data_IF_833712077165
#
_entry.id   IF_833712077165
#
_cell.length_a   1.000
_cell.length_b   1.000
_cell.length_c   1.000
_cell.angle_alpha   90.00
_cell.angle_beta   90.00
_cell.angle_gamma   90.00
#
_symmetry.space_group_name_H-M   'P 1'
#
loop_
_entity.id
_entity.type
_entity.pdbx_description
1 polymer ?
#
# COMPACT_ATOMS: atom_id res chain seq x y z
N UNK A 1 38.78 -0.82 69.57
CA UNK A 1 39.05 0.48 69.09
C UNK A 1 39.79 0.09 67.57
N UNK A 2 39.84 -1.13 67.24
CA UNK A 2 40.49 -1.54 65.99
C UNK A 2 39.15 -2.30 64.91
N UNK A 3 38.14 -2.55 65.23
CA UNK A 3 36.92 -2.75 64.75
C UNK A 3 36.10 -1.37 64.05
N UNK A 4 36.28 -0.36 64.39
CA UNK A 4 35.95 0.81 64.86
C UNK A 4 36.93 1.63 62.97
N UNK A 5 37.51 1.57 62.82
CA UNK A 5 38.71 1.71 62.28
C UNK A 5 38.62 0.93 60.96
N UNK A 6 38.23 -0.43 60.98
CA UNK A 6 38.49 -0.62 59.54
C UNK A 6 37.33 -0.88 58.98
N UNK A 7 35.89 -0.60 59.25
CA UNK A 7 34.40 -0.06 59.18
C UNK A 7 34.66 1.02 58.89
N UNK A 8 35.64 2.46 59.02
CA UNK A 8 35.51 3.59 58.03
C UNK A 8 36.32 3.64 57.40
N UNK A 9 37.42 2.47 57.30
CA UNK A 9 38.23 2.24 55.75
C UNK A 9 37.57 1.91 54.62
N UNK A 10 36.65 0.95 54.95
CA UNK A 10 35.82 0.19 53.96
C UNK A 10 34.22 1.59 53.83
N UNK A 11 34.03 1.99 54.23
CA UNK A 11 32.49 2.78 54.17
C UNK A 11 33.31 4.04 53.10
N UNK A 12 34.55 4.37 53.11
CA UNK A 12 35.12 5.45 52.40
C UNK A 12 35.70 4.76 50.66
N UNK A 13 35.90 3.06 50.49
CA UNK A 13 36.33 2.69 49.61
C UNK A 13 34.64 2.51 48.82
N UNK A 14 33.74 2.00 49.27
CA UNK A 14 32.55 2.38 49.19
C UNK A 14 32.09 3.42 48.40
N UNK A 15 31.94 4.93 49.20
CA UNK A 15 31.76 5.86 48.87
C UNK A 15 32.53 6.59 47.94
N UNK A 16 33.82 5.80 47.49
CA UNK A 16 35.33 6.55 46.39
C UNK A 16 34.85 5.74 45.40
N UNK A 17 33.93 4.85 44.90
CA UNK A 17 33.14 3.92 43.88
C UNK A 17 32.06 4.09 43.55
N UNK A 18 31.30 4.85 44.23
CA UNK A 18 30.41 5.98 44.61
C UNK A 18 30.39 7.24 42.98
N UNK A 19 31.67 7.78 42.85
CA UNK A 19 32.03 9.60 42.57
C UNK A 19 32.66 9.38 40.99
N UNK A 20 32.27 7.82 40.49
CA UNK A 20 33.47 7.45 39.25
C UNK A 20 32.56 7.37 38.66
N UNK A 21 31.04 6.89 38.28
CA UNK A 21 29.86 6.58 37.45
C UNK A 21 29.39 8.01 36.90
N UNK A 22 30.83 9.56 36.48
CA UNK A 22 30.28 10.23 35.78
C UNK A 22 29.50 9.44 34.46
N UNK A 23 28.22 9.84 34.39
CA UNK A 23 26.94 9.84 33.74
C UNK A 23 28.35 10.49 32.34
N UNK A 24 28.49 9.87 31.70
CA UNK A 24 28.77 10.07 30.32
C UNK A 24 27.16 10.45 29.53
N UNK A 25 27.38 12.01 29.71
CA UNK A 25 26.17 12.46 29.48
C UNK A 25 26.26 11.83 27.69
N UNK A 26 24.98 10.54 27.57
CA UNK A 26 25.28 10.55 26.12
C UNK A 26 24.32 12.15 25.56
N UNK A 27 25.46 12.78 25.27
CA UNK A 27 24.96 14.12 23.82
C UNK A 27 23.82 13.70 22.77
N UNK A 28 23.25 13.49 23.38
CA UNK A 28 22.10 13.50 22.36
C UNK A 28 22.22 13.52 20.75
N UNK A 29 23.35 13.39 20.13
CA UNK A 29 23.98 13.40 18.32
C UNK A 29 23.07 14.04 17.64
N UNK A 30 21.56 14.20 18.00
CA UNK A 30 20.82 15.08 17.24
C UNK A 30 20.70 16.57 17.55
N UNK A 31 20.84 17.30 16.56
CA UNK A 31 20.87 18.77 17.14
C UNK A 31 19.76 19.37 17.97
N UNK A 32 19.94 20.73 18.77
CA UNK A 32 19.10 21.19 19.57
C UNK A 32 17.65 21.34 19.33
N UNK A 33 17.24 21.53 18.17
CA UNK A 33 16.17 21.68 17.68
C UNK A 33 15.13 20.56 17.68
N UNK A 34 15.64 19.20 17.60
CA UNK A 34 14.91 17.98 18.08
C UNK A 34 14.75 17.95 19.09
N UNK A 35 14.49 18.60 20.03
CA UNK A 35 14.06 19.04 21.47
C UNK A 35 14.29 17.53 22.38
N UNK A 36 15.50 17.09 21.95
CA UNK A 36 15.99 15.53 22.33
C UNK A 36 14.82 14.29 22.36
N UNK A 37 14.07 14.75 21.33
CA UNK A 37 12.86 13.74 20.96
C UNK A 37 13.49 12.52 20.00
N UNK A 38 14.20 12.96 19.16
CA UNK A 38 14.93 12.43 18.21
C UNK A 38 16.12 11.76 18.40
N UNK A 39 16.34 10.12 18.09
CA UNK A 39 17.50 9.92 18.25
C UNK A 39 18.49 9.51 17.03
N UNK A 40 19.82 10.22 17.03
CA UNK A 40 20.72 10.42 15.42
C UNK A 40 21.54 9.57 16.11
N UNK A 41 22.42 8.81 15.11
CA UNK A 41 23.84 7.62 14.90
C UNK A 41 23.68 6.38 13.76
N UNK A 42 24.55 5.91 14.22
CA UNK A 42 24.66 4.98 13.65
C UNK A 42 24.02 4.05 13.77
N UNK A 43 22.99 3.11 12.83
CA UNK A 43 21.83 2.39 12.93
C UNK A 43 21.49 1.00 12.26
N UNK A 44 21.50 0.30 12.03
CA UNK A 44 20.99 -0.95 10.88
C UNK A 44 19.65 -0.32 10.31
N UNK A 45 19.69 0.11 8.79
CA UNK A 45 18.25 0.76 8.48
C UNK A 45 17.52 -0.73 8.17
N UNK A 46 16.30 -0.50 8.32
CA UNK A 46 15.22 -1.64 8.20
C UNK A 46 15.31 -1.76 6.51
N UNK A 47 15.20 -0.82 5.56
CA UNK A 47 15.23 -0.12 4.61
C UNK A 47 16.37 -1.18 3.19
N UNK A 48 17.46 -1.15 3.94
CA UNK A 48 18.45 -2.23 3.20
C UNK A 48 18.30 -3.38 3.58
N UNK A 49 17.43 -4.04 4.08
CA UNK A 49 17.29 -5.44 5.03
C UNK A 49 18.64 -5.60 5.99
N UNK A 50 18.70 -4.54 6.73
CA UNK A 50 19.95 -4.48 8.05
C UNK A 50 21.37 -4.65 7.60
N UNK A 51 21.71 -4.59 6.02
CA UNK A 51 22.52 -4.98 5.70
C UNK A 51 23.98 -4.28 6.28
N UNK A 52 24.29 -2.92 6.59
CA UNK A 52 25.01 -1.97 6.48
C UNK A 52 24.78 -1.25 7.68
N UNK A 53 25.52 -0.50 8.47
CA UNK A 53 25.20 0.58 9.36
C UNK A 53 25.14 2.01 9.32
N UNK A 54 24.23 2.58 9.24
CA UNK A 54 23.80 4.37 8.00
C UNK A 54 23.72 4.78 9.63
N UNK A 55 24.48 6.45 9.25
CA UNK A 55 24.00 7.30 10.10
C UNK A 55 22.55 7.57 9.76
N UNK A 56 21.82 7.13 10.91
CA UNK A 56 20.33 7.33 10.33
C UNK A 56 19.58 8.51 11.69
N UNK A 57 18.72 9.23 11.67
CA UNK A 57 17.98 10.11 12.18
C UNK A 57 16.57 9.89 12.36
N UNK A 58 16.16 9.22 13.72
CA UNK A 58 15.16 8.42 13.81
C UNK A 58 13.78 9.69 14.63
N UNK A 59 12.58 9.64 14.61
CA UNK A 59 11.82 10.88 14.96
C UNK A 59 10.54 9.86 14.97
N UNK A 60 10.92 8.80 15.04
CA UNK A 60 9.15 8.04 14.88
C UNK A 60 8.18 8.07 16.55
N UNK A 61 7.06 8.51 16.14
CA UNK A 61 5.67 8.57 17.14
C UNK A 61 6.41 9.59 18.19
N UNK A 62 7.17 10.76 18.01
CA UNK A 62 7.81 11.97 18.85
C UNK A 62 6.84 12.54 19.15
N UNK A 63 5.45 12.91 18.17
CA UNK A 63 4.26 13.94 18.01
C UNK A 63 4.55 15.51 18.04
N UNK A 64 5.55 15.18 16.76
CA UNK A 64 5.34 16.74 16.01
C UNK A 64 4.63 16.84 15.27
N UNK A 65 4.61 17.95 14.90
CA UNK A 65 3.05 18.97 13.85
C UNK A 65 3.56 19.35 13.26
N UNK A 66 4.87 19.68 12.98
CA UNK A 66 5.48 20.26 11.44
C UNK A 66 7.12 19.42 11.78
N UNK A 67 7.66 20.34 10.92
CA UNK A 67 8.64 19.81 10.33
C UNK A 67 10.02 20.92 10.44
N UNK A 68 9.91 22.13 11.73
CA UNK A 68 10.61 22.74 11.19
C UNK A 68 12.10 22.04 11.99
N UNK A 69 12.01 21.44 12.56
CA UNK A 69 13.48 20.70 13.21
C UNK A 69 14.27 20.23 11.92
N UNK A 70 13.57 19.69 11.05
CA UNK A 70 14.34 18.95 9.91
C UNK A 70 15.26 19.87 8.94
N UNK A 71 14.93 21.28 9.35
CA UNK A 71 15.76 22.23 9.04
C UNK A 71 17.81 21.95 9.57
N UNK A 72 17.27 21.82 10.51
CA UNK A 72 18.96 21.33 11.33
C UNK A 72 19.37 19.69 11.14
N UNK A 73 18.90 19.18 10.08
CA UNK A 73 19.16 17.63 9.60
C UNK A 73 20.69 17.45 9.92
N UNK A 74 21.30 16.88 10.72
CA UNK A 74 22.71 16.46 10.33
C UNK A 74 23.07 16.09 8.52
N UNK A 75 24.06 16.93 7.98
CA UNK A 75 24.57 16.28 6.76
C UNK A 75 25.13 15.18 6.34
N UNK A 76 25.38 14.49 7.16
CA UNK A 76 25.98 12.82 6.91
C UNK A 76 24.99 12.01 7.43
N UNK A 77 23.27 12.59 7.62
CA UNK A 77 22.26 11.97 7.29
C UNK A 77 22.20 11.03 6.25
N UNK A 78 22.18 9.48 6.24
CA UNK A 78 21.51 8.57 5.47
C UNK A 78 20.49 8.09 5.37
N UNK A 79 19.75 8.31 6.39
CA UNK A 79 18.24 7.61 6.34
C UNK A 79 17.95 8.44 7.65
N UNK A 80 16.40 9.24 7.39
CA UNK A 80 15.45 9.70 7.93
C UNK A 80 14.55 9.25 8.03
N UNK A 81 14.01 8.86 9.42
CA UNK A 81 12.41 8.30 9.83
C UNK A 81 11.84 9.28 10.49
N UNK A 82 10.83 9.27 9.72
CA UNK A 82 10.07 10.79 10.42
C UNK A 82 8.54 10.15 10.25
N UNK A 83 8.70 8.78 11.36
CA UNK A 83 7.32 7.93 11.03
C UNK A 83 6.22 8.37 11.91
N UNK A 84 5.18 8.24 11.97
CA UNK A 84 4.14 8.08 12.93
C UNK A 84 3.96 9.37 13.60
N UNK A 85 4.08 10.58 13.31
CA UNK A 85 3.70 12.28 13.66
C UNK A 85 2.34 12.56 13.20
N UNK A 86 1.98 14.60 13.09
CA UNK A 86 1.06 14.48 12.45
C UNK A 86 1.33 15.59 11.74
N UNK A 87 1.82 15.59 10.22
CA UNK A 87 2.34 16.73 9.47
C UNK A 87 1.33 16.76 8.39
N UNK A 88 0.54 17.63 8.35
CA UNK A 88 -0.83 17.76 7.31
C UNK A 88 -0.41 18.48 5.64
N UNK A 89 0.84 19.21 6.39
CA UNK A 89 1.44 20.04 5.19
C UNK A 89 2.88 19.88 5.16
N UNK A 90 3.82 19.70 4.27
CA UNK A 90 5.13 19.70 4.07
C UNK A 90 5.10 21.03 2.98
N UNK A 91 6.10 21.96 3.64
CA UNK A 91 6.16 23.68 2.98
C UNK A 91 7.18 22.82 2.38
N UNK A 92 7.55 24.38 1.62
CA UNK A 92 9.09 24.58 0.74
C UNK A 92 10.09 23.80 1.98
N UNK A 93 11.00 23.42 1.11
CA UNK A 93 12.60 23.33 1.66
C UNK A 93 12.34 22.45 3.43
N UNK A 94 11.82 21.71 3.81
CA UNK A 94 11.53 20.88 4.86
C UNK A 94 12.98 20.56 5.74
N UNK A 95 13.98 19.96 4.77
CA UNK A 95 15.07 19.80 5.33
C UNK A 95 16.03 21.18 5.39
N UNK A 96 16.75 21.36 4.26
CA UNK A 96 17.57 22.72 4.14
C UNK A 96 17.53 23.23 2.59
N UNK A 97 17.58 24.96 2.47
CA UNK A 97 17.46 25.28 1.29
C UNK A 97 19.19 25.43 0.70
N UNK A 98 20.02 25.33 1.47
CA UNK A 98 22.08 25.89 1.36
C UNK A 98 21.88 24.61 1.20
N UNK A 99 21.85 23.59 1.97
CA UNK A 99 22.82 22.42 2.26
C UNK A 99 22.03 20.93 1.36
N UNK A 100 23.07 20.86 0.41
CA UNK A 100 22.76 19.08 -0.40
C UNK A 100 23.48 18.19 0.95
N UNK A 101 22.39 17.24 0.88
CA UNK A 101 22.15 15.84 1.54
C UNK A 101 23.08 14.67 0.72
N UNK A 102 24.25 14.70 0.40
CA UNK A 102 25.24 14.04 -0.20
C UNK A 102 24.91 12.76 -0.05
N UNK A 103 24.64 12.23 1.41
CA UNK A 103 24.54 10.96 1.62
C UNK A 103 23.08 10.34 2.42
N UNK A 104 21.89 11.36 1.97
CA UNK A 104 20.78 10.87 2.44
C UNK A 104 20.23 10.18 1.12
N UNK A 105 20.11 8.93 1.65
CA UNK A 105 19.44 7.46 0.42
C UNK A 105 17.96 7.41 1.19
N UNK A 106 17.20 7.47 2.15
CA UNK A 106 16.19 7.04 2.42
C UNK A 106 15.22 8.01 3.24
N UNK A 107 13.96 8.41 2.87
CA UNK A 107 13.11 9.62 3.48
C UNK A 107 12.18 8.55 3.59
N UNK A 108 11.97 8.48 5.36
CA UNK A 108 10.36 7.46 5.47
C UNK A 108 9.40 8.68 5.85
N UNK A 109 8.75 8.84 5.42
CA UNK A 109 7.71 10.17 6.33
C UNK A 109 5.95 9.47 6.25
N UNK A 110 5.88 8.01 6.12
CA UNK A 110 4.74 7.38 6.67
C UNK A 110 4.34 8.11 7.80
N UNK A 111 3.12 7.26 7.70
CA UNK A 111 2.05 7.28 9.23
C UNK A 111 2.18 8.95 9.19
N UNK A 112 2.01 9.86 8.52
CA UNK A 112 2.02 11.58 9.28
C UNK A 112 1.09 12.11 8.90
N UNK A 113 -0.32 11.58 8.28
CA UNK A 113 -1.55 12.68 8.00
C UNK A 113 -1.39 13.67 6.66
N UNK A 114 -0.09 13.32 5.98
CA UNK A 114 0.04 14.48 4.94
C UNK A 114 -0.70 14.40 3.98
N UNK A 115 -1.39 15.71 3.73
CA UNK A 115 -2.39 15.61 2.63
C UNK A 115 -1.74 16.85 1.49
N UNK A 116 -0.72 17.26 1.55
CA UNK A 116 -0.55 18.43 0.87
C UNK A 116 1.27 18.53 1.31
N UNK A 117 1.50 18.27 -0.05
CA UNK A 117 3.32 18.71 -0.42
C UNK A 117 3.45 19.71 -1.39
N UNK A 118 4.14 20.50 -0.78
CA UNK A 118 4.34 22.06 -1.83
C UNK A 118 5.17 21.58 -2.59
N UNK A 119 5.80 22.26 -4.17
CA UNK A 119 6.45 21.89 -4.76
C UNK A 119 8.16 23.11 -4.28
N UNK A 120 8.56 21.92 -4.65
CA UNK A 120 10.23 22.14 -4.27
C UNK A 120 10.04 22.02 -2.60
N UNK A 121 9.53 21.12 -1.68
CA UNK A 121 9.87 20.67 -0.37
C UNK A 121 11.08 19.69 0.00
N UNK A 122 11.57 18.58 -1.09
CA UNK A 122 12.30 18.59 -1.14
C UNK A 122 13.69 18.61 -1.86
N UNK A 123 14.30 20.38 -1.58
CA UNK A 123 15.31 20.57 -2.51
C UNK A 123 16.72 19.77 -2.19
N UNK A 124 17.53 19.70 -2.83
CA UNK A 124 18.88 18.89 -2.96
C UNK A 124 19.34 17.82 -2.18
N UNK A 125 18.41 17.14 -2.51
CA UNK A 125 18.27 15.63 -2.30
C UNK A 125 18.59 14.63 -3.13
N UNK A 126 19.28 14.71 -4.29
CA UNK A 126 19.31 14.35 -5.83
C UNK A 126 19.88 12.45 -5.19
N UNK A 127 20.45 12.22 -3.71
CA UNK A 127 20.94 11.00 -3.86
C UNK A 127 19.58 9.63 -3.09
N UNK A 128 18.96 10.65 -2.99
CA UNK A 128 17.53 9.59 -2.38
C UNK A 128 17.16 8.58 -2.96
N UNK A 129 17.25 7.14 -2.99
CA UNK A 129 17.23 6.39 -3.59
C UNK A 129 15.53 5.76 -3.17
N UNK A 130 15.42 5.46 -1.65
CA UNK A 130 13.71 5.03 -1.27
C UNK A 130 13.12 6.48 -0.76
N UNK A 131 11.88 6.60 -1.20
CA UNK A 131 10.53 7.48 -0.78
C UNK A 131 10.29 6.85 -0.62
N UNK A 132 9.49 7.06 1.20
CA UNK A 132 8.40 5.97 1.82
C UNK A 132 7.64 7.49 2.43
N UNK A 133 6.30 7.37 1.57
CA UNK A 133 4.93 7.98 1.96
C UNK A 133 4.01 7.45 2.14
N UNK A 134 3.89 6.08 2.56
CA UNK A 134 2.81 5.20 2.95
C UNK A 134 1.87 5.69 3.73
N UNK A 135 0.76 5.39 4.01
CA UNK A 135 -0.36 5.53 4.95
C UNK A 135 -0.50 7.01 5.53
N UNK A 136 -0.87 7.88 4.43
CA UNK A 136 -0.98 8.84 4.87
C UNK A 136 -2.18 9.77 3.77
N UNK A 137 -2.46 10.86 4.02
CA UNK A 137 -3.69 11.28 3.30
C UNK A 137 -3.62 12.18 2.14
N UNK A 138 -2.81 11.92 0.63
CA UNK A 138 -2.38 12.75 0.04
C UNK A 138 -3.64 12.83 -1.01
N UNK A 139 -3.94 14.53 -1.16
CA UNK A 139 -4.81 15.32 -2.09
C UNK A 139 -4.13 15.26 -3.13
N UNK A 140 -4.37 14.51 -4.07
CA UNK A 140 -3.59 15.04 -5.70
C UNK A 140 -4.70 15.09 -6.24
N UNK A 141 -5.15 16.24 -6.59
CA UNK A 141 -6.45 16.49 -7.53
C UNK A 141 -6.00 17.60 -9.02
N UNK A 142 -6.12 17.45 -9.75
CA UNK A 142 -6.01 18.40 -11.08
C UNK A 142 -5.87 19.91 -10.60
N UNK A 143 -6.53 20.72 -9.78
CA UNK A 143 -6.97 21.50 -8.57
C UNK A 143 -6.08 21.86 -8.18
N UNK A 144 -5.40 20.82 -7.31
CA UNK A 144 -4.22 21.10 -5.94
C UNK A 144 -2.68 20.14 -6.81
N UNK A 145 -2.91 19.79 -7.67
CA UNK A 145 -1.59 19.50 -8.89
C UNK A 145 -0.33 20.39 -8.32
N UNK A 146 0.57 19.07 -8.49
CA UNK A 146 2.11 19.88 -8.86
C UNK A 146 2.87 18.63 -9.10
N UNK A 147 3.31 19.10 -10.91
CA UNK A 147 3.54 18.29 -11.19
C UNK A 147 4.63 17.38 -11.17
N UNK A 148 5.84 18.21 -10.29
CA UNK A 148 7.03 18.27 -9.81
C UNK A 148 7.22 17.85 -8.44
N UNK A 149 6.41 17.43 -7.66
CA UNK A 149 6.21 17.00 -6.24
C UNK A 149 7.64 16.09 -5.95
N UNK A 150 8.07 15.38 -6.86
CA UNK A 150 9.37 14.03 -6.94
C UNK A 150 10.51 14.77 -8.24
N UNK A 151 10.19 15.74 -8.85
CA UNK A 151 11.60 16.29 -9.90
C UNK A 151 12.95 16.53 -8.53
N UNK A 152 12.79 16.36 -7.78
CA UNK A 152 13.84 16.80 -6.85
C UNK A 152 14.81 15.43 -6.40
N UNK A 153 14.35 13.97 -6.81
CA UNK A 153 14.55 12.92 -5.92
C UNK A 153 15.09 12.28 -7.83
N UNK A 154 16.13 12.97 -7.96
CA UNK A 154 16.66 12.19 -9.20
C UNK A 154 17.39 10.82 -9.60
N UNK A 155 17.71 10.30 -8.31
CA UNK A 155 18.25 9.03 -8.11
C UNK A 155 17.01 8.26 -7.86
N UNK A 156 15.75 8.10 -7.69
CA UNK A 156 15.14 7.85 -7.14
C UNK A 156 14.43 6.07 -7.90
N UNK A 157 14.79 5.36 -6.67
CA UNK A 157 14.65 3.92 -7.26
C UNK A 157 13.38 3.16 -6.54
N UNK A 158 13.02 3.46 -5.47
CA UNK A 158 11.90 2.86 -5.13
C UNK A 158 11.11 4.41 -4.12
N UNK A 159 9.46 3.79 -4.90
CA UNK A 159 8.46 5.27 -4.05
C UNK A 159 7.43 4.42 -3.57
N UNK A 160 7.56 4.57 -2.59
CA UNK A 160 5.98 3.84 -1.84
C UNK A 160 5.09 4.67 -1.53
N UNK A 161 3.74 4.44 -2.07
CA UNK A 161 2.95 5.15 -1.96
C UNK A 161 1.45 4.16 -1.36
N UNK A 162 1.72 3.34 -0.37
CA UNK A 162 0.86 2.21 0.35
C UNK A 162 -0.17 2.70 0.65
N UNK A 163 -1.50 2.80 0.59
CA UNK A 163 -2.64 3.40 1.46
C UNK A 163 -1.90 4.66 1.48
N UNK A 164 -1.75 5.73 0.53
CA UNK A 164 -1.35 7.04 0.89
C UNK A 164 -2.06 7.97 0.26
N UNK A 165 -3.28 7.92 -0.32
CA UNK A 165 -4.68 8.96 -1.10
C UNK A 165 -5.14 8.87 -0.14
N UNK A 166 -6.30 10.31 -0.03
CA UNK A 166 -6.92 10.70 0.89
C UNK A 166 -8.37 9.51 0.11
N UNK A 167 -9.21 9.18 1.02
CA UNK A 167 -10.51 8.54 0.97
C UNK A 167 -11.78 9.71 0.54
N UNK A 168 -11.37 10.94 0.44
CA UNK A 168 -11.97 11.86 -0.11
C UNK A 168 -12.13 12.09 -1.96
N UNK A 169 -11.06 11.32 -2.72
CA UNK A 169 -10.41 11.30 -3.44
C UNK A 169 -10.85 9.96 -4.11
N UNK A 170 -11.45 9.60 -5.69
CA UNK A 170 -11.64 8.64 -6.40
C UNK A 170 -10.03 8.29 -6.94
N UNK A 171 -9.72 6.78 -7.07
CA UNK A 171 -8.77 6.16 -8.04
C UNK A 171 -8.36 7.20 -8.94
N UNK A 172 -9.56 7.15 -10.40
CA UNK A 172 -9.49 7.76 -11.06
C UNK A 172 -8.93 8.97 -11.30
N UNK A 173 -9.44 9.68 -10.59
CA UNK A 173 -8.82 11.26 -10.24
C UNK A 173 -7.26 11.00 -10.00
N UNK A 174 -6.60 10.53 -8.58
CA UNK A 174 -5.89 10.81 -8.31
C UNK A 174 -4.60 10.01 -9.65
N UNK A 175 -4.91 9.00 -10.20
CA UNK A 175 -4.44 7.94 -11.04
C UNK A 175 -4.48 9.49 -12.64
N UNK A 176 -5.03 9.94 -13.02
CA UNK A 176 -4.94 11.06 -13.57
C UNK A 176 -3.29 11.68 -13.71
N UNK A 177 -3.67 12.58 -12.40
CA UNK A 177 -2.92 13.35 -11.99
C UNK A 177 -1.42 12.61 -11.91
N UNK A 178 -1.38 11.09 -11.27
CA UNK A 178 0.08 10.51 -11.14
C UNK A 178 0.33 10.32 -12.51
N UNK A 179 -0.19 10.33 -13.68
CA UNK A 179 0.71 10.10 -15.30
C UNK A 179 1.24 11.24 -15.36
N UNK A 180 0.58 12.84 -14.76
CA UNK A 180 1.00 14.13 -15.57
C UNK A 180 2.58 14.37 -14.57
N UNK A 181 2.48 13.72 -12.72
CA UNK A 181 3.34 13.92 -12.04
C UNK A 181 4.66 13.02 -12.35
N UNK A 182 4.73 12.09 -12.68
CA UNK A 182 5.31 10.95 -13.04
C UNK A 182 5.92 11.20 -14.50
N UNK A 183 5.95 11.93 -15.17
CA UNK A 183 6.03 12.80 -16.65
C UNK A 183 7.05 13.76 -16.37
N UNK A 184 6.15 14.90 -15.51
CA UNK A 184 7.16 16.00 -15.26
C UNK A 184 7.99 15.73 -13.78
N UNK A 185 8.43 14.83 -13.18
CA UNK A 185 9.10 14.32 -12.07
C UNK A 185 10.49 13.78 -13.21
N UNK A 186 10.03 13.30 -13.90
CA UNK A 186 11.08 12.45 -15.08
C UNK A 186 12.30 11.62 -13.94
N UNK A 187 11.11 10.40 -13.22
CA UNK A 187 11.33 10.03 -12.53
C UNK A 187 12.04 8.78 -12.99
N UNK A 188 13.69 8.88 -14.01
CA UNK A 188 13.84 7.90 -15.24
C UNK A 188 14.78 6.44 -14.17
N UNK A 189 14.91 6.91 -13.16
CA UNK A 189 15.65 5.50 -13.05
C UNK A 189 14.94 4.36 -11.62
N UNK A 190 13.22 4.82 -11.60
CA UNK A 190 12.30 4.28 -10.97
C UNK A 190 12.24 3.16 -11.18
N UNK A 191 12.65 1.76 -9.92
CA UNK A 191 12.71 0.43 -10.34
C UNK A 191 11.30 -0.33 -9.70
N UNK A 192 10.81 0.48 -8.65
CA UNK A 192 9.76 -0.51 -7.95
C UNK A 192 8.52 0.61 -7.44
N UNK A 193 7.46 0.75 -7.64
CA UNK A 193 6.41 1.70 -7.57
C UNK A 193 5.34 0.42 -6.64
N UNK A 194 4.86 1.15 -5.08
CA UNK A 194 4.37 0.24 -4.51
C UNK A 194 3.01 1.54 -4.48
N UNK A 195 1.91 0.58 -4.70
CA UNK A 195 0.67 1.17 -4.70
C UNK A 195 -0.67 0.21 -4.92
N UNK A 196 -0.32 -0.70 -3.56
CA UNK A 196 -1.01 -1.27 -2.43
C UNK A 196 -2.24 -0.83 -1.34
N UNK A 197 -3.19 -0.89 -1.22
CA UNK A 197 -4.38 -0.73 -0.64
C UNK A 197 -4.79 1.00 -0.58
N UNK A 198 -4.74 1.12 -1.88
CA UNK A 198 -5.13 2.42 -3.09
C UNK A 198 -6.78 2.78 -3.06
N UNK A 199 -7.70 1.28 -3.05
CA UNK A 199 -8.88 1.37 -3.47
C UNK A 199 -8.69 1.17 -5.27
N UNK A 200 -7.82 0.95 -5.45
CA UNK A 200 -7.97 0.79 -7.03
C UNK A 200 -8.90 -0.01 -7.95
N UNK A 201 -9.86 0.09 -8.50
CA UNK A 201 -10.76 -0.57 -8.85
C UNK A 201 -10.45 -0.74 -10.50
N UNK A 202 -10.04 0.40 -11.23
CA UNK A 202 -9.73 -0.31 -12.77
C UNK A 202 -8.67 1.44 -12.84
N UNK A 203 -7.40 0.56 -13.69
CA UNK A 203 -6.39 1.83 -14.52
C UNK A 203 -7.33 2.69 -15.62
N UNK A 204 -8.28 2.03 -16.16
CA UNK A 204 -9.13 2.54 -17.42
C UNK A 204 -8.95 3.15 -18.44
N UNK A 205 -9.13 4.86 -18.38
CA UNK A 205 -8.64 5.43 -19.79
C UNK A 205 -7.25 5.84 -19.60
N UNK A 206 -6.78 5.81 -18.22
CA UNK A 206 -5.27 6.09 -17.93
C UNK A 206 -4.23 4.79 -18.04
N UNK A 207 -4.16 4.01 -18.98
CA UNK A 207 -4.10 2.90 -19.27
C UNK A 207 -2.30 3.23 -19.32
N UNK A 208 -1.99 4.46 -19.64
CA UNK A 208 -0.71 4.96 -19.75
C UNK A 208 0.04 5.25 -18.45
N UNK A 209 -0.74 5.90 -17.70
CA UNK A 209 0.04 6.08 -16.21
C UNK A 209 1.81 5.88 -15.86
N UNK A 210 1.77 4.43 -16.21
CA UNK A 210 3.00 4.19 -15.74
C UNK A 210 4.27 4.51 -17.23
N UNK A 211 3.82 4.91 -18.32
CA UNK A 211 4.77 4.59 -19.20
C UNK A 211 5.72 5.37 -19.42
N UNK A 212 5.65 6.45 -18.25
CA UNK A 212 7.16 7.45 -18.65
C UNK A 212 8.25 6.67 -17.75
N UNK A 213 7.99 5.48 -16.71
CA UNK A 213 8.88 5.03 -15.73
C UNK A 213 9.44 3.48 -16.74
N UNK A 214 10.14 4.27 -17.06
CA UNK A 214 10.71 3.45 -18.39
C UNK A 214 11.73 1.94 -18.01
N UNK A 215 12.24 1.98 -16.68
CA UNK A 215 13.23 1.29 -16.03
C UNK A 215 12.58 0.90 -14.86
N UNK A 216 11.07 1.05 -14.68
CA UNK A 216 10.10 0.15 -13.88
C UNK A 216 10.38 -1.52 -14.22
N UNK A 217 10.60 -2.19 -12.87
CA UNK A 217 11.08 -3.31 -12.80
C UNK A 217 10.00 -4.19 -12.25
N UNK A 218 8.78 -3.28 -11.03
CA UNK A 218 7.90 -3.85 -10.21
C UNK A 218 7.10 -3.00 -10.12
N UNK A 219 5.95 -3.49 -10.30
CA UNK A 219 4.49 -2.92 -10.35
C UNK A 219 3.52 -3.23 -9.23
N UNK A 220 3.43 -2.84 -8.12
CA UNK A 220 3.08 -3.67 -6.69
C UNK A 220 1.75 -3.07 -6.58
N UNK A 221 0.17 -3.70 -7.25
CA UNK A 221 -0.63 -3.36 -6.81
C UNK A 221 -1.59 -4.10 -5.93
N UNK A 222 -1.12 -5.15 -4.97
CA UNK A 222 -1.72 -5.61 -4.26
C UNK A 222 -2.92 -5.08 -3.53
N UNK A 223 -4.10 -5.37 -2.81
CA UNK A 223 -5.23 -4.98 -2.03
C UNK A 223 -5.82 -3.90 -2.10
N UNK A 224 -5.82 -4.06 -3.75
CA UNK A 224 -6.65 -3.06 -4.37
C UNK A 224 -8.50 -3.46 -4.64
N UNK A 225 -8.79 -3.33 -5.48
CA UNK A 225 -10.34 -3.64 -5.95
C UNK A 225 -10.14 -3.42 -7.36
N UNK A 226 -8.69 -4.45 -8.14
CA UNK A 226 -9.11 -4.52 -9.44
C UNK A 226 -10.29 -5.50 -10.04
N UNK A 227 -10.52 -5.60 -11.04
CA UNK A 227 -11.61 -6.24 -11.76
C UNK A 227 -11.46 -7.13 -12.67
N UNK A 228 -10.02 -7.10 -13.52
CA UNK A 228 -9.08 -6.71 -14.12
C UNK A 228 -7.82 -6.12 -14.73
N UNK A 229 -6.95 -7.05 -15.49
CA UNK A 229 -5.65 -6.17 -16.15
C UNK A 229 -5.98 -5.14 -16.90
N UNK A 230 -5.46 -4.07 -16.80
CA UNK A 230 -6.29 -2.97 -17.35
C UNK A 230 -5.23 -1.62 -18.22
N UNK A 231 -4.51 -1.67 -17.64
CA UNK A 231 -3.01 -1.00 -17.84
C UNK A 231 -1.83 -1.35 -18.77
N UNK A 232 -1.28 -0.61 -19.99
CA UNK A 232 -0.22 -0.91 -20.82
C UNK A 232 1.14 -1.24 -20.26
N UNK A 233 1.79 -2.05 -20.63
CA UNK A 233 2.85 -2.80 -20.22
C UNK A 233 4.06 -2.88 -21.24
N UNK A 234 3.67 -2.28 -22.93
CA UNK A 234 4.62 -2.26 -23.63
C UNK A 234 4.88 -1.26 -23.77
N UNK A 235 5.22 -0.42 -22.97
CA UNK A 235 6.23 1.08 -22.83
C UNK A 235 7.04 0.37 -21.52
N UNK A 236 7.31 -0.06 -20.68
CA UNK A 236 7.77 -0.72 -19.60
C UNK A 236 8.72 -1.86 -19.77
N UNK A 237 10.00 -1.43 -20.35
CA UNK A 237 10.85 -2.36 -20.86
C UNK A 237 11.96 -3.21 -20.07
N UNK A 238 11.77 -2.59 -18.59
CA UNK A 238 12.44 -3.32 -17.26
C UNK A 238 11.73 -4.08 -16.85
N UNK A 239 10.18 -4.02 -16.61
CA UNK A 239 9.04 -4.80 -16.48
C UNK A 239 9.82 -6.82 -16.61
N UNK A 240 9.54 -6.80 -14.96
CA UNK A 240 9.63 -8.48 -14.49
C UNK A 240 8.93 -8.86 -13.69
N UNK A 241 7.83 -8.11 -13.04
CA UNK A 241 7.08 -8.72 -11.99
C UNK A 241 6.63 -7.72 -11.68
N UNK A 242 4.67 -7.60 -11.62
CA UNK A 242 3.55 -7.07 -11.53
C UNK A 242 2.78 -8.28 -10.12
N UNK A 243 2.67 -7.79 -8.79
CA UNK A 243 1.59 -7.54 -8.07
C UNK A 243 0.33 -7.52 -8.13
N UNK A 244 -0.80 -8.19 -8.25
CA UNK A 244 -1.96 -7.80 -8.24
C UNK A 244 -3.06 -9.16 -7.03
N UNK A 245 -2.36 -9.30 -6.07
CA UNK A 245 -2.73 -10.25 -5.12
C UNK A 245 -3.70 -9.53 -4.26
N UNK A 246 -4.26 -10.32 -3.90
CA UNK A 246 -5.98 -9.58 -3.08
C UNK A 246 -6.71 -8.74 -3.91
N UNK A 247 -6.96 -8.72 -4.93
CA UNK A 247 -7.80 -7.86 -5.87
C UNK A 247 -9.27 -8.05 -5.98
N UNK A 248 -9.84 -7.93 -6.62
CA UNK A 248 -11.47 -8.22 -7.28
C UNK A 248 -11.33 -8.92 -8.58
N UNK A 249 -10.29 -9.49 -9.10
CA UNK A 249 -10.13 -10.33 -10.67
C UNK A 249 -10.91 -11.62 -10.23
N UNK A 250 -12.03 -11.83 -10.78
CA UNK A 250 -12.53 -12.91 -11.07
C UNK A 250 -12.55 -13.69 -12.25
N UNK A 251 -11.34 -13.31 -13.30
CA UNK A 251 -11.06 -14.04 -14.47
C UNK A 251 -9.82 -12.46 -15.12
N UNK A 252 -9.02 -13.17 -15.61
CA UNK A 252 -8.31 -12.12 -17.10
C UNK A 252 -9.07 -12.08 -17.89
N UNK A 253 -9.27 -10.45 -18.71
CA UNK A 253 -10.23 -10.28 -19.95
C UNK A 253 -9.18 -11.54 -21.15
N UNK A 254 -9.90 -11.35 -22.25
CA UNK A 254 -9.39 -11.90 -23.18
C UNK A 254 -8.04 -10.73 -23.90
N UNK A 255 -8.51 -9.48 -23.61
CA UNK A 255 -6.90 -8.60 -24.34
C UNK A 255 -6.60 -8.53 -23.17
N UNK A 256 -6.45 -8.66 -22.04
CA UNK A 256 -5.52 -8.81 -20.50
C UNK A 256 -4.41 -9.87 -20.98
N UNK A 257 -5.25 -11.28 -21.27
CA UNK A 257 -4.15 -12.28 -21.52
C UNK A 257 -3.69 -11.81 -23.04
N UNK A 258 -4.29 -11.44 -23.92
CA UNK A 258 -3.13 -11.52 -25.11
C UNK A 258 -2.44 -10.43 -25.01
N UNK A 259 -2.41 -9.38 -24.51
CA UNK A 259 -1.45 -7.83 -23.56
C UNK A 259 -0.08 -8.37 -22.68
N UNK A 260 -0.48 -9.45 -21.48
CA UNK A 260 0.47 -10.10 -20.98
C UNK A 260 1.36 -11.20 -22.01
N UNK A 261 0.86 -11.85 -22.94
CA UNK A 261 1.54 -13.16 -24.01
C UNK A 261 2.07 -12.12 -24.89
N UNK A 262 1.77 -10.93 -25.50
CA UNK A 262 2.60 -10.53 -26.06
C UNK A 262 3.95 -9.66 -25.43
N UNK A 263 3.61 -9.13 -24.56
CA UNK A 263 4.88 -8.82 -24.06
C UNK A 263 5.56 -9.85 -24.03
N UNK A 264 5.04 -11.04 -23.32
CA UNK A 264 6.27 -11.90 -23.22
C UNK A 264 6.99 -12.57 -24.29
N UNK A 265 6.84 -12.15 -25.54
CA UNK A 265 7.30 -12.29 -26.44
C UNK A 265 8.49 -11.46 -26.92
N UNK A 266 8.72 -10.33 -26.22
CA UNK A 266 9.19 -9.35 -26.11
C UNK A 266 10.31 -9.59 -24.85
N UNK A 267 9.86 -10.17 -23.60
CA UNK A 267 10.02 -9.68 -22.02
C UNK A 267 10.18 -11.27 -21.64
N UNK A 268 11.10 -12.10 -22.00
CA UNK A 268 10.83 -13.72 -21.31
C UNK A 268 11.05 -14.21 -19.79
N UNK A 269 10.58 -13.06 -18.67
CA UNK A 269 10.76 -13.08 -17.80
C UNK A 269 9.83 -12.24 -16.81
N UNK A 270 8.78 -12.10 -17.14
CA UNK A 270 7.68 -11.53 -16.33
C UNK A 270 7.17 -12.63 -15.53
N UNK A 271 6.96 -12.20 -14.51
CA UNK A 271 6.22 -12.89 -13.52
C UNK A 271 4.89 -12.11 -12.98
N UNK A 272 3.89 -12.16 -12.73
CA UNK A 272 2.37 -12.07 -12.42
C UNK A 272 2.40 -13.16 -11.16
N UNK A 273 1.71 -11.98 -9.95
CA UNK A 273 0.84 -12.63 -9.22
C UNK A 273 -0.25 -12.54 -9.03
N UNK A 274 -1.00 -13.22 -8.68
CA UNK A 274 -2.39 -13.26 -8.81
C UNK A 274 -3.07 -13.40 -7.66
N UNK A 275 -2.44 -14.18 -6.32
CA UNK A 275 -2.93 -14.60 -5.57
C UNK A 275 -4.11 -14.37 -4.42
N UNK A 276 -4.52 -15.02 -3.80
CA UNK A 276 -6.61 -14.50 -3.31
C UNK A 276 -6.71 -13.65 -3.83
N UNK A 277 -7.33 -13.36 -5.72
CA UNK A 277 -8.20 -13.20 -5.80
C UNK A 277 -9.71 -13.85 -6.41
N UNK A 278 -10.89 -13.75 -6.07
CA UNK A 278 -12.33 -14.10 -6.13
C UNK A 278 -12.44 -15.04 -7.70
N UNK A 279 -12.09 -15.83 -7.68
CA UNK A 279 -11.87 -16.49 -9.16
C UNK A 279 -13.19 -17.05 -9.36
N UNK A 280 -13.90 -16.61 -10.69
CA UNK A 280 -14.98 -16.87 -10.67
C UNK A 280 -15.08 -18.33 -11.86
N UNK A 281 -15.33 -19.61 -11.67
CA UNK A 281 -15.40 -20.77 -12.57
C UNK A 281 -16.85 -20.88 -13.12
N UNK A 282 -16.92 -20.53 -14.26
CA UNK A 282 -18.16 -20.52 -15.48
C UNK A 282 -17.97 -20.73 -16.54
N UNK A 283 -19.27 -20.69 -17.09
CA UNK A 283 -18.59 -20.82 -19.10
C UNK A 283 -17.77 -19.75 -19.45
N UNK A 284 -18.22 -18.76 -18.76
CA UNK A 284 -16.85 -17.09 -19.11
C UNK A 284 -15.43 -17.37 -19.10
N UNK A 285 -15.41 -18.36 -17.91
CA UNK A 285 -13.84 -18.29 -17.54
C UNK A 285 -13.65 -19.38 -18.27
N UNK A 286 -13.82 -20.26 -19.38
CA UNK A 286 -12.52 -21.25 -20.01
C UNK A 286 -11.70 -20.66 -20.64
N UNK A 287 -11.82 -19.30 -21.35
CA UNK A 287 -10.60 -18.81 -21.80
C UNK A 287 -9.21 -18.69 -20.64
N UNK A 288 -9.77 -17.80 -19.74
CA UNK A 288 -8.64 -17.78 -18.48
C UNK A 288 -8.31 -19.14 -17.97
N UNK A 289 -8.76 -19.71 -17.64
CA UNK A 289 -8.24 -21.60 -17.41
C UNK A 289 -7.44 -22.03 -18.63
N UNK A 290 -7.76 -21.83 -19.59
CA UNK A 290 -6.92 -22.29 -20.77
C UNK A 290 -5.55 -21.68 -20.98
N UNK A 291 -5.62 -20.34 -20.86
CA UNK A 291 -4.71 -19.70 -20.95
C UNK A 291 -3.55 -20.07 -19.49
N UNK A 292 -3.86 -20.03 -18.19
CA UNK A 292 -3.35 -20.56 -17.34
C UNK A 292 -2.24 -21.70 -17.50
N UNK A 293 -3.10 -22.84 -18.00
CA UNK A 293 -2.51 -24.20 -18.74
C UNK A 293 -1.66 -23.82 -20.03
N UNK A 294 -1.84 -22.69 -20.80
CA UNK A 294 -0.92 -22.72 -21.75
C UNK A 294 0.02 -21.57 -21.94
N UNK A 295 -0.12 -20.75 -21.42
CA UNK A 295 0.79 -19.73 -20.93
C UNK A 295 2.44 -19.68 -20.93
N UNK A 296 3.17 -18.50 -21.47
CA UNK A 296 4.26 -18.33 -21.30
C UNK A 296 4.45 -17.82 -19.82
N UNK A 297 4.15 -16.88 -19.47
CA UNK A 297 3.77 -16.30 -18.91
C UNK A 297 4.23 -17.20 -17.07
N UNK A 298 5.13 -16.48 -16.55
CA UNK A 298 5.00 -16.95 -15.12
C UNK A 298 4.03 -16.27 -14.59
N UNK A 299 2.73 -17.53 -14.17
CA UNK A 299 2.02 -16.86 -13.35
C UNK A 299 2.33 -17.50 -11.40
N UNK A 300 2.40 -16.91 -10.56
CA UNK A 300 2.77 -17.40 -9.39
C UNK A 300 1.74 -17.68 -8.52
N UNK A 301 2.11 -19.45 -8.13
CA UNK A 301 1.05 -20.31 -7.18
C UNK A 301 -0.50 -20.77 -8.14
N UNK A 302 -0.60 -20.67 -9.55
CA UNK A 302 -1.41 -20.77 -9.81
C UNK A 302 -2.26 -22.10 -9.87
N UNK A 303 -1.69 -22.77 -9.71
CA UNK A 303 -2.27 -24.27 -9.41
C UNK A 303 -2.84 -24.64 -8.02
N UNK A 304 -2.80 -23.32 -7.34
CA UNK A 304 -3.09 -23.44 -5.79
C UNK A 304 -4.67 -22.35 -5.79
N UNK A 305 -4.71 -22.03 -6.95
CA UNK A 305 -5.49 -21.04 -7.42
C UNK A 305 -7.31 -21.64 -6.76
N UNK A 306 -8.71 -21.27 -5.88
CA UNK A 306 -9.68 -22.18 -5.96
C UNK A 306 -10.64 -20.99 -6.36
N UNK A 307 -11.96 -21.57 -7.05
CA UNK A 307 -12.97 -20.73 -7.35
C UNK A 307 -13.89 -20.76 -5.89
N UNK A 308 -13.82 -18.95 -5.65
CA UNK A 308 -14.81 -18.69 -4.57
C UNK A 308 -16.42 -19.06 -4.99
N UNK A 309 -16.42 -18.56 -6.33
CA UNK A 309 -17.93 -19.31 -7.19
C UNK A 309 -17.71 -19.95 -8.47
N UNK A 310 -18.76 -20.30 -9.14
CA UNK A 310 -18.57 -20.96 -10.14
C UNK A 310 -20.22 -22.36 -10.45
N UNK A 311 -19.97 -22.49 -11.87
CA UNK A 311 -21.42 -22.90 -12.08
C UNK A 311 -20.61 -24.39 -13.05
N UNK A 312 -20.59 -25.91 -12.61
CA UNK A 312 -22.16 -26.32 -11.73
C UNK A 312 -21.43 -25.78 -10.51
N UNK A 313 -22.77 -25.71 -9.48
CA UNK A 313 -22.28 -25.31 -8.10
C UNK A 313 -21.23 -26.32 -7.48
N UNK A 314 -20.92 -27.53 -8.01
CA UNK A 314 -19.52 -28.21 -7.79
C UNK A 314 -18.32 -27.31 -8.08
N UNK A 315 -18.15 -26.31 -8.81
CA UNK A 315 -17.41 -25.84 -9.01
C UNK A 315 -16.60 -25.15 -7.62
N UNK A 316 -17.41 -24.72 -7.10
CA UNK A 316 -17.32 -23.73 -5.66
C UNK A 316 -15.89 -24.62 -4.74
N UNK A 317 -14.80 -24.09 -4.09
CA UNK A 317 -13.97 -24.56 -3.66
C UNK A 317 -12.67 -25.40 -4.00
N UNK A 318 -13.05 -25.70 -5.44
CA UNK A 318 -12.35 -26.34 -6.69
C UNK A 318 -11.18 -25.29 -6.93
N UNK A 319 -9.82 -26.24 -7.29
CA UNK A 319 -8.37 -25.34 -7.52
C UNK A 319 -9.30 -25.27 -9.16
N UNK A 320 -8.59 -24.22 -10.14
CA UNK A 320 -9.26 -24.08 -11.30
C UNK A 320 -8.77 -25.11 -12.28
N UNK A 321 -7.66 -25.74 -11.51
CA UNK A 321 -6.91 -26.81 -12.86
C UNK A 321 -7.33 -27.68 -12.86
N UNK A 322 -8.91 -28.17 -11.34
CA UNK A 322 -9.42 -29.55 -11.70
C UNK A 322 -10.58 -29.38 -12.02
N UNK A 323 -11.23 -27.89 -12.22
CA UNK A 323 -12.18 -28.17 -12.98
C UNK A 323 -12.48 -28.11 -14.66
N UNK A 324 -13.36 -29.16 -14.43
CA UNK A 324 -13.24 -29.89 -16.35
C UNK A 324 -14.60 -29.22 -16.98
N UNK A 325 -15.64 -29.36 -16.10
CA UNK A 325 -16.69 -28.66 -16.93
C UNK A 325 -17.55 -27.47 -16.38
N UNK A 326 -17.54 -26.49 -17.31
CA UNK A 326 -17.97 -25.00 -17.18
C UNK A 326 -19.30 -24.82 -18.02
N UNK A 327 -20.61 -24.42 -17.26
CA UNK A 327 -21.45 -24.20 -17.58
C UNK A 327 -21.71 -22.69 -17.39
N UNK A 328 -23.40 -21.77 -18.10
CA UNK A 328 -23.60 -20.98 -17.24
C UNK A 328 -25.07 -21.48 -16.91
N UNK A 329 -25.38 -20.86 -15.48
CA UNK A 329 -27.07 -21.07 -15.22
C UNK A 329 -27.75 -20.36 -16.66
N UNK A 330 -27.99 -21.40 -16.80
CA UNK A 330 -29.49 -20.80 -17.83
C UNK A 330 -30.20 -19.42 -17.43
N UNK A 331 -30.26 -18.58 -18.44
CA UNK A 331 -31.16 -17.16 -17.91
C UNK A 331 -32.40 -17.80 -18.22
N UNK A 332 -33.17 -17.41 -17.08
CA UNK A 332 -34.65 -18.07 -17.55
C UNK A 332 -35.26 -17.35 -19.15
N UNK A 333 -35.49 -18.46 -19.85
CA UNK A 333 -35.66 -17.55 -21.48
C UNK A 333 -37.54 -17.18 -21.04
N UNK A 334 -37.34 -16.17 -21.02
CA UNK A 334 -38.68 -15.41 -21.17
C UNK A 334 -39.56 -16.44 -22.37
N UNK A 335 -40.58 -16.86 -21.96
CA UNK A 335 -41.19 -17.37 -23.07
C UNK A 335 -41.91 -16.96 -24.24
N UNK A 336 -41.55 -17.62 -25.15
CA UNK A 336 -41.93 -17.61 -26.82
C UNK A 336 -43.29 -17.71 -26.20
N UNK A 337 -44.39 -16.22 -26.63
CA UNK A 337 -45.39 -16.74 -27.77
C UNK A 337 -45.55 -15.58 -29.17
N UNK A 338 -45.39 -16.09 -30.02
CA UNK A 338 -45.41 -15.24 -31.49
C UNK A 338 -47.10 -14.59 -31.57
N UNK A 339 -47.52 -13.60 -32.12
CA UNK A 339 -48.23 -12.59 -32.55
C UNK A 339 -47.74 -11.81 -33.86
N UNK A 340 -48.03 -11.99 -35.08
CA UNK A 340 -47.49 -10.62 -35.93
C UNK A 340 -48.62 -9.59 -35.63
N UNK A 341 -48.39 -8.43 -35.44
CA UNK A 341 -49.39 -7.40 -35.91
C UNK A 341 -48.20 -6.19 -35.93
N UNK A 342 -48.43 -5.32 -37.23
CA UNK A 342 -47.67 -4.40 -38.10
C UNK A 342 -48.08 -3.24 -37.03
N UNK A 343 -46.84 -1.68 -37.60
CA UNK A 343 -46.54 -0.98 -37.73
C UNK A 343 -47.12 0.34 -36.94
N UNK A 344 -46.38 0.77 -36.27
CA UNK A 344 -46.04 2.59 -36.38
C UNK A 344 -45.13 2.90 -35.25
N UNK A 345 -44.35 3.80 -36.14
CA UNK A 345 -42.56 4.66 -35.73
C UNK A 345 -43.95 5.76 -34.68
N UNK A 346 -42.76 5.53 -33.40
CA UNK A 346 -42.87 6.96 -32.86
C UNK A 346 -41.68 7.16 -31.79
N UNK A 347 -41.23 8.10 -31.33
CA UNK A 347 -39.78 8.35 -30.82
C UNK A 347 -39.45 7.83 -29.41
N UNK A 348 -38.27 8.00 -29.25
CA UNK A 348 -37.26 7.47 -28.21
C UNK A 348 -38.27 8.48 -26.76
N UNK A 349 -37.86 8.26 -25.79
CA UNK A 349 -37.89 8.38 -24.23
C UNK A 349 -37.14 7.27 -23.25
N UNK A 350 -36.43 7.42 -22.90
CA UNK A 350 -35.42 6.82 -22.23
C UNK A 350 -35.50 6.65 -20.59
N UNK A 351 -36.67 5.71 -20.20
CA UNK A 351 -36.65 5.88 -18.94
C UNK A 351 -36.84 3.87 -18.46
N UNK A 352 -35.34 3.96 -17.60
CA UNK A 352 -34.80 2.85 -16.89
C UNK A 352 -35.59 2.25 -15.65
N UNK A 353 -36.63 1.30 -15.84
CA UNK A 353 -37.17 0.34 -14.79
C UNK A 353 -35.86 -0.74 -14.59
N UNK A 354 -35.01 -0.14 -13.40
CA UNK A 354 -34.18 -1.45 -12.71
C UNK A 354 -35.63 -2.03 -11.84
N UNK A 355 -35.70 -3.63 -12.04
CA UNK A 355 -35.98 -4.27 -11.56
C UNK A 355 -35.08 -5.13 -10.40
N UNK A 356 -35.36 -4.19 -8.98
CA UNK A 356 -35.06 -4.68 -7.72
C UNK A 356 -36.08 -5.99 -7.70
N UNK A 357 -35.79 -7.23 -7.09
CA UNK A 357 -36.03 -8.13 -6.21
C UNK A 357 -36.93 -7.17 -4.88
N UNK A 358 -38.31 -6.42 -5.09
CA UNK A 358 -39.00 -5.48 -4.39
C UNK A 358 -39.55 -6.92 -3.16
N UNK A 359 -38.59 -6.59 -1.99
CA UNK A 359 -39.14 -7.12 -0.81
C UNK A 359 -40.48 -5.80 -0.20
N UNK A 360 -41.69 -6.15 -0.02
CA UNK A 360 -42.93 -5.51 0.67
C UNK A 360 -42.00 -4.42 0.96
N UNK A 361 -42.61 -2.89 1.39
CA UNK A 361 -42.59 -1.65 2.09
C UNK A 361 -42.40 -2.00 3.54
N UNK A 362 -43.10 -3.39 4.37
CA UNK A 362 -43.50 -3.60 5.69
C UNK A 362 -42.02 -4.02 5.55
N UNK A 363 -41.69 -4.79 5.20
CA UNK A 363 -40.57 -5.99 5.43
C UNK A 363 -39.09 -5.09 5.45
N UNK A 364 -39.24 -4.18 4.30
CA UNK A 364 -37.65 -2.48 4.31
C UNK A 364 -37.85 -2.21 5.57
N UNK A 365 -39.31 -1.60 6.06
CA UNK A 365 -39.31 -0.79 7.05
C UNK A 365 -38.85 -1.50 8.58
N UNK A 366 -39.61 -2.92 8.51
CA UNK A 366 -39.08 -4.07 9.96
C UNK A 366 -37.93 -3.76 9.67
N UNK A 367 -37.06 -4.23 9.13
CA UNK A 367 -35.58 -4.58 8.78
C UNK A 367 -34.53 -3.31 9.70
N UNK A 368 -34.96 -2.31 8.50
CA UNK A 368 -34.50 -0.47 9.23
C UNK A 368 -34.68 -0.38 10.78
N UNK A 369 -35.57 -0.44 11.08
CA UNK A 369 -36.23 -0.09 12.20
C UNK A 369 -35.16 -1.28 13.26
N UNK A 370 -35.19 -2.74 12.84
CA UNK A 370 -34.23 -3.54 13.65
C UNK A 370 -32.70 -3.34 13.57
N UNK A 371 -32.22 -3.48 12.47
CA UNK A 371 -30.99 -2.51 12.40
C UNK A 371 -30.43 -1.39 13.43
N UNK A 372 -31.77 -0.33 13.25
CA UNK A 372 -31.55 0.70 14.16
C UNK A 372 -31.35 0.72 15.80
N UNK A 373 -32.52 -0.14 16.09
CA UNK A 373 -32.24 -0.71 16.98
C UNK A 373 -31.76 -1.59 17.75
N UNK A 374 -31.02 -2.48 17.41
CA UNK A 374 -29.69 -3.08 17.34
C UNK A 374 -28.35 -2.14 17.78
N UNK A 375 -28.61 -1.57 16.89
CA UNK A 375 -27.53 -0.87 16.74
C UNK A 375 -27.42 0.17 17.70
N UNK A 376 -28.49 1.09 18.12
CA UNK A 376 -28.17 1.66 19.43
C UNK A 376 -28.45 1.32 20.72
N UNK A 377 -28.85 -0.18 20.57
CA UNK A 377 -29.14 -0.81 22.07
C UNK A 377 -27.36 -1.47 22.31
N UNK A 378 -26.89 -1.42 21.15
CA UNK A 378 -25.24 -2.17 21.25
C UNK A 378 -24.37 -1.13 21.87
N UNK A 379 -25.07 -0.02 21.46
CA UNK A 379 -24.21 1.30 21.76
C UNK A 379 -23.97 1.82 23.25
N UNK A 380 -25.43 1.69 23.49
CA UNK A 380 -26.13 1.96 25.01
C UNK A 380 -25.60 0.53 25.68
N UNK A 381 -25.09 -0.88 25.16
CA UNK A 381 -24.34 -1.56 26.72
C UNK A 381 -22.83 -1.48 25.95
N UNK A 382 -22.38 -1.19 25.22
CA UNK A 382 -20.60 -0.44 25.04
C UNK A 382 -20.41 0.60 25.40
N UNK A 383 -21.14 1.83 25.74
CA UNK A 383 -21.42 2.87 26.80
C UNK A 383 -21.59 2.81 28.31
N UNK A 384 -22.56 1.72 28.27
CA UNK A 384 -22.69 1.38 30.18
C UNK A 384 -21.42 0.44 30.29
N UNK A 385 -20.80 -0.34 29.65
CA UNK A 385 -19.28 -1.31 30.01
C UNK A 385 -18.26 -0.92 29.22
N UNK A 386 -18.15 0.54 29.07
CA UNK A 386 -16.66 0.78 28.47
C UNK A 386 -15.81 0.44 29.54
N UNK A 387 -15.83 0.63 30.50
CA UNK A 387 -14.51 0.19 31.41
C UNK A 387 -13.90 -1.17 31.35
N UNK A 388 -14.84 -2.35 31.36
CA UNK A 388 -15.11 -3.98 31.28
C UNK A 388 -14.55 -3.90 29.68
N UNK A 389 -15.21 -3.05 29.24
CA UNK A 389 -14.77 -3.67 27.12
C UNK A 389 -13.33 -3.10 27.41
N UNK A 390 -12.61 -2.02 27.70
CA UNK A 390 -11.66 -1.50 27.75
C UNK A 390 -10.07 -2.44 27.86
N UNK A 391 -10.27 -3.09 29.91
CA UNK A 391 -10.36 -3.96 29.86
C UNK A 391 -9.78 -5.71 29.06
N UNK A 392 -11.18 -6.04 28.42
CA UNK A 392 -10.99 -7.36 27.84
C UNK A 392 -10.77 -7.21 26.44
N UNK A 393 -11.04 -5.69 25.64
CA UNK A 393 -9.99 -5.81 24.52
C UNK A 393 -8.82 -5.35 24.17
N UNK A 394 -8.65 -4.51 24.98
CA UNK A 394 -6.93 -3.68 24.86
C UNK A 394 -5.80 -5.69 24.93
N UNK A 395 -6.11 -6.46 25.55
CA UNK A 395 -4.66 -7.19 25.54
C UNK A 395 -5.08 -8.16 24.31
N UNK A 396 -6.25 -8.32 24.00
CA UNK A 396 -6.57 -9.08 22.55
C UNK A 396 -6.40 -8.23 21.27
N UNK A 397 -6.44 -6.72 21.41
CA UNK A 397 -5.82 -6.12 20.54
C UNK A 397 -4.69 -5.30 20.22
N UNK A 398 -3.85 -5.49 21.29
CA UNK A 398 -2.42 -5.83 21.33
C UNK A 398 -1.65 -7.43 20.80
N UNK A 399 -2.40 -7.94 21.00
CA UNK A 399 -2.06 -9.32 20.53
C UNK A 399 -2.32 -9.54 18.82
N UNK A 400 -4.01 -9.23 18.71
CA UNK A 400 -3.81 -9.09 17.07
C UNK A 400 -2.52 -8.43 16.12
N UNK A 401 -2.69 -7.21 16.68
CA UNK A 401 -1.67 -6.05 16.05
C UNK A 401 -0.31 -6.80 16.40
N UNK A 402 -0.11 -7.22 17.29
CA UNK A 402 1.45 -7.72 17.63
C UNK A 402 1.74 -9.23 16.19
N UNK A 403 0.55 -9.78 16.27
CA UNK A 403 0.54 -10.69 15.36
C UNK A 403 0.32 -10.75 13.82
N UNK A 404 0.14 -9.66 13.61
CA UNK A 404 -0.58 -9.34 12.61
C UNK A 404 0.54 -8.38 11.66
N UNK A 405 1.16 -7.92 12.75
CA UNK A 405 2.88 -7.11 12.10
C UNK A 405 3.91 -7.82 12.33
N UNK A 406 3.70 -9.28 12.71
CA UNK A 406 5.21 -10.14 12.39
C UNK A 406 4.33 -10.96 11.86
N UNK A 407 3.72 -11.53 11.23
CA UNK A 407 3.01 -12.73 10.19
C UNK A 407 3.21 -12.51 9.13
N UNK A 408 3.50 -11.70 8.88
CA UNK A 408 3.80 -11.17 7.11
C UNK A 408 4.95 -11.19 6.64
N UNK A 409 6.16 -10.98 7.31
CA UNK A 409 7.43 -11.06 7.26
C UNK A 409 8.44 -11.62 7.34
N UNK A 410 8.14 -12.99 8.51
CA UNK A 410 9.44 -13.88 8.45
C UNK A 410 9.42 -14.82 7.81
N UNK A 411 9.09 -15.17 7.17
CA UNK A 411 9.24 -16.69 6.57
C UNK A 411 9.38 -16.59 4.70
N UNK A 412 10.15 -15.49 4.16
CA UNK A 412 10.88 -16.05 2.65
C UNK A 412 11.86 -15.16 2.34
N UNK A 413 12.32 -14.30 3.46
CA UNK A 413 13.75 -13.80 2.78
C UNK A 413 14.88 -14.61 3.41
N UNK A 414 14.65 -15.67 2.29
CA UNK A 414 16.19 -15.85 2.37
C UNK A 414 16.90 -16.36 0.50
N UNK A 415 17.66 -15.02 0.21
CA UNK A 415 18.00 -15.29 -0.99
C UNK A 415 18.80 -16.59 -1.69
N UNK A 416 18.23 -17.03 -2.87
CA UNK A 416 19.09 -18.59 -3.19
C UNK A 416 19.69 -17.90 -4.04
N UNK A 417 20.90 -18.29 -3.98
CA UNK A 417 22.30 -18.34 -4.87
C UNK A 417 21.66 -19.22 -5.66
N UNK A 418 21.79 -18.40 -7.27
CA UNK A 418 21.55 -19.32 -8.68
C UNK A 418 23.64 -19.65 -8.73
N UNK A 419 23.61 -20.81 -9.10
CA UNK A 419 24.69 -21.44 -9.36
C UNK A 419 24.55 -21.53 -10.83
N UNK A 420 25.68 -20.70 -11.85
CA UNK A 420 25.96 -20.56 -13.12
C UNK A 420 25.14 -21.35 -14.32
#
# INVERSE_FOLDING_TARGET
MEVLEKVAVSVALLMVMSIGCHAVHNANPCPASFGGLCSCGMGYSPYDGFKEKKYTVNCTNTGFTNTSMLRDLPEKTEVLIFTGNSVPVLPFNVLNNTTQFDYLETIDMSNNHIRFIQGKTFHKVYNVKNLILDHNDLEITDKLERPRIFSNFENLERLHLTNAFSDKINASEYLLSLEDIFYESDLIYLKILHLEQNEIWSIGGNSKVFCQLQELEQVLLGDNRLIDFDFRIDCLHSLIYIDLERNMISRLSDQAMADLDDFMKSKPRLEIKLDDNPFVCDCRSKNFINWLNTTSVKVKNWENYKCVDGYPKSNIGKRLIEVHELGCPESSRRAKSGSKSSFHDDHFENDGHHHYFGYSSATIGAMAFMLIFTSSMLLAVAYFHRQKIKELVIPYWDFATRKIGYAGISNDETPQEVSV
#
